data_IF_185416272566
#
_entry.id   IF_185416272566
#
_cell.length_a   1.000
_cell.length_b   1.000
_cell.length_c   1.000
_cell.angle_alpha   90.00
_cell.angle_beta   90.00
_cell.angle_gamma   90.00
#
_symmetry.space_group_name_H-M   'P 1'
#
loop_
_entity.id
_entity.type
_entity.pdbx_description
1 polymer ?
#
# COMPACT_ATOMS: atom_id res chain seq x y z
N UNK A 1 -46.29 4.92 -23.94
CA UNK A 1 -46.01 4.04 -25.12
C UNK A 1 -44.80 4.46 -25.75
N UNK A 2 -43.59 2.65 -25.74
CA UNK A 2 -43.70 1.92 -26.52
C UNK A 2 -42.53 2.39 -26.96
N UNK A 3 -41.40 2.27 -27.44
CA UNK A 3 -40.58 0.95 -26.89
C UNK A 3 -39.08 1.32 -27.06
N UNK A 4 -37.79 0.66 -26.35
CA UNK A 4 -36.39 0.38 -26.79
C UNK A 4 -35.66 0.93 -25.98
N UNK A 5 -34.89 0.52 -24.99
CA UNK A 5 -34.17 0.69 -24.66
C UNK A 5 -33.85 -0.05 -23.92
N UNK A 6 -34.13 -1.62 -23.77
CA UNK A 6 -33.02 -2.67 -23.07
C UNK A 6 -32.12 -3.30 -24.18
N UNK A 7 -30.97 -3.58 -23.33
CA UNK A 7 -29.57 -3.40 -24.10
C UNK A 7 -28.45 -2.49 -23.28
N UNK A 8 -28.04 -2.26 -22.30
CA UNK A 8 -27.09 -2.05 -21.33
C UNK A 8 -26.71 -2.27 -20.20
N UNK A 9 -27.34 -3.14 -19.71
CA UNK A 9 -27.04 -4.04 -18.22
C UNK A 9 -25.86 -4.94 -18.30
N UNK A 10 -25.73 -5.63 -19.53
CA UNK A 10 -25.22 -6.92 -19.77
C UNK A 10 -23.71 -6.85 -19.78
N UNK A 11 -22.97 -5.64 -20.22
CA UNK A 11 -21.34 -5.77 -20.42
C UNK A 11 -20.32 -4.52 -19.97
N UNK A 12 -21.13 -4.29 -18.32
CA UNK A 12 -20.11 -3.24 -17.52
C UNK A 12 -19.31 -4.17 -16.81
N UNK A 13 -19.17 -5.04 -16.77
CA UNK A 13 -18.44 -5.88 -15.60
C UNK A 13 -17.09 -6.10 -15.96
N UNK A 14 -16.54 -5.54 -16.83
CA UNK A 14 -14.87 -5.55 -17.29
C UNK A 14 -13.93 -4.24 -17.16
N UNK A 15 -14.87 -3.30 -16.29
CA UNK A 15 -13.78 -2.33 -16.51
C UNK A 15 -13.76 -2.39 -14.61
N UNK A 16 -12.67 -2.81 -14.33
CA UNK A 16 -11.64 -1.78 -13.56
C UNK A 16 -9.82 -2.78 -13.09
N UNK A 17 -9.71 -3.55 -14.29
CA UNK A 17 -8.37 -3.38 -13.95
C UNK A 17 -7.45 -2.03 -13.77
N UNK A 18 -7.98 -1.46 -12.98
CA UNK A 18 -7.39 -0.05 -12.27
C UNK A 18 -6.25 -0.67 -11.75
N UNK A 19 -4.81 -0.55 -12.47
CA UNK A 19 -3.68 -0.63 -11.61
C UNK A 19 -3.81 0.85 -10.86
N UNK A 20 -4.35 0.49 -9.52
CA UNK A 20 -4.63 1.72 -8.21
C UNK A 20 -3.25 1.78 -7.87
N UNK A 21 -2.57 1.94 -8.54
CA UNK A 21 -1.08 2.64 -8.19
C UNK A 21 -1.89 3.31 -7.09
N UNK A 22 -1.39 3.17 -5.92
CA UNK A 22 -2.11 4.20 -4.81
C UNK A 22 -0.58 4.34 -4.44
N UNK A 23 -0.70 5.86 -3.70
CA UNK A 23 0.74 5.83 -2.96
C UNK A 23 0.49 5.21 -1.26
N UNK A 24 1.45 4.72 -1.56
CA UNK A 24 1.52 3.93 0.16
C UNK A 24 2.58 4.62 1.06
N UNK A 25 2.24 4.32 2.21
CA UNK A 25 3.74 4.98 3.24
C UNK A 25 3.70 4.16 3.94
N UNK A 26 5.17 3.50 3.88
CA UNK A 26 5.62 2.71 5.31
C UNK A 26 5.92 3.40 6.28
N UNK A 27 5.09 3.55 7.35
CA UNK A 27 5.87 3.79 8.59
C UNK A 27 6.49 2.89 9.50
N UNK A 28 7.78 2.80 10.07
CA UNK A 28 8.54 2.21 10.98
C UNK A 28 8.50 3.07 12.01
N UNK A 29 8.34 2.77 13.33
CA UNK A 29 8.50 2.92 15.01
C UNK A 29 9.03 2.51 15.64
N UNK A 30 10.14 2.98 16.22
CA UNK A 30 11.09 2.13 17.41
C UNK A 30 10.53 1.59 18.43
N UNK A 31 9.85 0.51 19.18
CA UNK A 31 9.43 0.60 20.24
C UNK A 31 10.90 1.08 21.23
N UNK A 32 11.17 1.65 22.37
CA UNK A 32 11.97 2.13 23.00
C UNK A 32 11.88 3.21 23.97
N UNK A 33 12.85 3.78 24.69
CA UNK A 33 12.75 4.70 25.28
C UNK A 33 12.91 6.31 24.33
N UNK A 34 13.18 6.47 22.93
CA UNK A 34 13.38 7.22 22.40
C UNK A 34 13.24 6.70 20.90
N UNK A 35 11.83 6.94 20.84
CA UNK A 35 10.76 7.21 19.59
C UNK A 35 10.84 7.20 18.46
N UNK A 36 11.60 7.15 17.68
CA UNK A 36 11.94 7.61 16.56
C UNK A 36 11.20 6.82 15.41
N UNK A 37 10.25 8.17 14.45
CA UNK A 37 9.60 7.11 13.42
C UNK A 37 10.15 7.68 11.98
N UNK A 38 10.35 6.66 11.72
CA UNK A 38 10.89 6.58 9.87
C UNK A 38 9.98 6.60 8.95
N UNK A 39 9.62 6.96 7.99
CA UNK A 39 8.30 7.21 6.98
C UNK A 39 9.58 7.28 5.54
N UNK A 40 8.83 6.33 4.86
CA UNK A 40 8.82 5.97 3.57
C UNK A 40 7.86 5.88 2.34
N UNK A 41 8.11 7.26 1.80
CA UNK A 41 7.00 7.28 0.93
C UNK A 41 6.99 6.34 -0.44
N UNK A 42 6.00 5.84 -0.86
CA UNK A 42 6.01 4.79 -1.85
C UNK A 42 5.09 5.28 -2.97
N UNK A 43 5.57 5.92 -4.09
CA UNK A 43 4.36 6.22 -5.04
C UNK A 43 4.43 5.85 -6.18
N UNK A 44 2.75 5.39 -6.76
CA UNK A 44 2.38 4.66 -7.90
C UNK A 44 2.41 3.32 -7.70
N UNK A 45 2.44 2.68 -6.27
CA UNK A 45 2.95 1.31 -6.40
C UNK A 45 1.89 0.38 -6.06
N UNK A 46 1.82 -1.23 -6.82
CA UNK A 46 1.07 -2.09 -6.31
C UNK A 46 1.10 -2.81 -4.85
N UNK A 47 0.08 -2.36 -3.98
CA UNK A 47 0.07 -2.94 -2.37
C UNK A 47 1.12 -4.09 -2.03
N UNK A 48 1.10 -4.70 -3.21
CA UNK A 48 1.86 -5.91 -3.11
C UNK A 48 3.77 -5.58 -2.73
N UNK A 49 4.23 -5.54 -3.86
CA UNK A 49 5.48 -4.21 -4.21
C UNK A 49 5.78 -3.13 -2.72
N UNK A 50 4.91 -2.65 -2.51
CA UNK A 50 4.45 -1.13 -1.27
C UNK A 50 4.85 -2.17 -0.05
N UNK A 51 4.31 -3.85 0.39
CA UNK A 51 4.55 -4.25 1.22
C UNK A 51 5.68 -5.15 1.58
N UNK A 52 6.10 -5.61 0.49
CA UNK A 52 8.05 -6.35 -0.33
C UNK A 52 8.25 -5.28 0.17
N UNK A 53 9.06 -3.76 -0.27
CA UNK A 53 9.49 -2.68 0.14
C UNK A 53 9.41 -2.29 1.52
N UNK A 54 8.37 -2.03 2.26
CA UNK A 54 8.30 -1.56 3.42
C UNK A 54 8.66 -3.20 4.44
N UNK A 55 8.93 -4.41 4.13
CA UNK A 55 9.28 -5.23 4.83
C UNK A 55 10.57 -5.43 4.93
N UNK A 56 11.25 -4.97 3.72
CA UNK A 56 12.83 -5.08 3.44
C UNK A 56 13.78 -3.91 4.06
N UNK A 57 12.48 -2.43 4.52
CA UNK A 57 13.18 -1.69 4.87
C UNK A 57 12.88 -2.24 6.15
N UNK A 58 11.98 -2.47 6.52
CA UNK A 58 11.78 -3.13 8.04
C UNK A 58 13.13 -3.90 8.69
N UNK A 59 13.52 -4.22 7.57
CA UNK A 59 14.91 -5.99 7.94
C UNK A 59 16.30 -4.69 7.92
N UNK A 60 16.06 -4.43 6.82
CA UNK A 60 17.37 -3.24 7.06
C UNK A 60 17.53 -2.03 8.54
N UNK A 61 16.51 -1.79 8.47
CA UNK A 61 16.23 -0.86 10.17
C UNK A 61 16.87 -1.64 11.51
N UNK A 62 15.99 -3.12 11.25
CA UNK A 62 16.29 -4.40 12.81
C UNK A 62 18.07 -4.94 12.12
N UNK A 63 18.58 -4.67 11.01
CA UNK A 63 19.89 -5.26 11.35
C UNK A 63 20.85 -4.42 11.25
N UNK A 64 20.76 -2.67 11.60
CA UNK A 64 21.48 -1.60 11.16
C UNK A 64 21.19 -0.66 12.57
N UNK A 65 19.72 -1.24 13.67
CA UNK A 65 19.65 -0.90 14.98
C UNK A 65 19.34 -1.55 16.10
N UNK A 66 19.78 -1.77 17.19
CA UNK A 66 19.45 -2.89 18.27
C UNK A 66 17.99 -2.17 18.47
N UNK A 67 17.26 -1.64 18.18
CA UNK A 67 16.36 -1.29 18.51
C UNK A 67 14.88 -1.84 17.74
N UNK A 68 14.06 -2.43 18.21
CA UNK A 68 12.88 -3.05 17.54
C UNK A 68 11.70 -2.14 17.21
N UNK A 69 11.96 -2.19 15.58
CA UNK A 69 11.42 -1.26 14.94
C UNK A 69 10.05 -2.52 14.38
N UNK A 70 8.43 -1.65 14.61
CA UNK A 70 7.22 -2.03 14.27
C UNK A 70 7.32 -1.62 12.63
N UNK A 71 6.84 -1.71 11.33
CA UNK A 71 6.72 -0.90 10.49
C UNK A 71 5.50 -1.77 9.98
N UNK A 72 5.00 -0.89 9.60
CA UNK A 72 3.15 -0.98 8.68
C UNK A 72 3.19 -0.03 7.78
N UNK A 73 2.02 -0.60 6.61
CA UNK A 73 1.85 0.50 5.45
C UNK A 73 0.64 0.82 5.69
N UNK A 74 0.65 1.98 5.29
CA UNK A 74 -0.85 3.26 5.39
C UNK A 74 -0.97 3.62 4.44
#
# INVERSE_FOLDING_TARGET
>A
MKQIFVVLCGLGGIIFLQSCSKEYTCSCTSAGSAEKSFELKMEKMRKNDAKTICTDYARYLDTTSTLNFSCGIK
#
